data_IF_749540680636
#
_entry.id   IF_749540680636
#
_cell.length_a   1.000
_cell.length_b   1.000
_cell.length_c   1.000
_cell.angle_alpha   90.00
_cell.angle_beta   90.00
_cell.angle_gamma   90.00
#
_symmetry.space_group_name_H-M   'P 1'
#
loop_
_entity.id
_entity.type
_entity.pdbx_description
1 polymer ?
#
# COMPACT_ATOMS: atom_id res chain seq x y z
N UNK A 1 -25.59 12.32 -10.75
CA UNK A 1 -24.29 11.90 -10.47
C UNK A 1 -23.76 10.25 -10.53
N UNK A 2 -22.89 10.25 -11.08
CA UNK A 2 -21.90 9.12 -11.31
C UNK A 2 -22.23 7.81 -10.74
N UNK A 3 -22.96 6.84 -11.36
CA UNK A 3 -22.96 5.30 -11.08
C UNK A 3 -22.36 3.97 -11.89
N UNK A 4 -20.53 4.55 -12.52
CA UNK A 4 -19.95 4.30 -12.51
C UNK A 4 -18.95 3.15 -12.27
N UNK A 5 -18.78 3.32 -11.30
CA UNK A 5 -18.31 2.28 -10.38
C UNK A 5 -18.64 0.79 -10.05
N UNK A 6 -20.31 0.87 -10.83
CA UNK A 6 -20.56 -0.82 -10.48
C UNK A 6 -20.65 -1.76 -11.83
N UNK A 7 -20.47 -1.08 -13.17
CA UNK A 7 -20.25 -1.55 -14.37
C UNK A 7 -19.34 -2.18 -15.10
N UNK A 8 -18.25 -2.38 -14.15
CA UNK A 8 -16.91 -3.07 -14.49
C UNK A 8 -16.67 -4.44 -13.66
N UNK A 9 -17.83 -5.11 -13.39
CA UNK A 9 -18.00 -6.33 -12.11
C UNK A 9 -18.59 -7.42 -12.73
N UNK A 10 -19.36 -7.51 -14.12
CA UNK A 10 -20.07 -8.48 -14.65
C UNK A 10 -19.50 -8.57 -16.28
N UNK A 11 -18.54 -9.79 -15.98
CA UNK A 11 -17.78 -10.88 -16.75
C UNK A 11 -16.76 -11.71 -16.14
N UNK A 12 -16.96 -12.19 -15.14
CA UNK A 12 -16.19 -13.29 -15.21
C UNK A 12 -16.38 -14.04 -14.15
N UNK A 13 -16.70 -15.51 -13.98
CA UNK A 13 -16.77 -16.68 -13.53
C UNK A 13 -17.00 -16.58 -11.94
N UNK A 14 -18.06 -17.55 -11.39
CA UNK A 14 -18.66 -17.96 -10.18
C UNK A 14 -17.16 -18.86 -9.56
N UNK A 15 -17.04 -18.34 -8.93
CA UNK A 15 -15.85 -19.32 -7.94
C UNK A 15 -15.42 -18.10 -6.18
N UNK A 16 -15.24 -19.23 -5.35
CA UNK A 16 -15.19 -18.33 -4.16
C UNK A 16 -14.25 -16.87 -4.44
N UNK A 17 -14.30 -15.98 -4.15
CA UNK A 17 -13.65 -14.48 -4.22
C UNK A 17 -12.35 -13.99 -3.40
N UNK A 18 -11.65 -14.99 -4.26
CA UNK A 18 -9.92 -14.71 -4.22
C UNK A 18 -9.28 -14.67 -5.42
N UNK A 19 -9.33 -13.39 -6.51
CA UNK A 19 -8.81 -14.01 -7.51
C UNK A 19 -6.98 -13.72 -7.54
N UNK A 20 -6.32 -14.84 -7.81
CA UNK A 20 -5.26 -15.07 -7.46
C UNK A 20 -4.72 -14.18 -8.48
N UNK A 21 -3.53 -13.59 -8.02
CA UNK A 21 -2.62 -12.53 -8.53
C UNK A 21 -1.86 -13.74 -9.48
N UNK A 22 -1.61 -12.46 -11.19
CA UNK A 22 -1.26 -12.69 -11.80
C UNK A 22 0.31 -12.80 -11.60
N UNK A 23 1.63 -13.19 -12.39
CA UNK A 23 2.97 -12.90 -12.03
C UNK A 23 3.64 -11.87 -12.00
N UNK A 24 2.71 -11.18 -12.53
CA UNK A 24 3.36 -9.64 -13.23
C UNK A 24 2.60 -8.95 -11.79
N UNK A 25 1.75 -8.88 -11.39
CA UNK A 25 0.98 -8.29 -10.43
C UNK A 25 1.17 -8.88 -9.20
N UNK A 26 2.31 -9.65 -8.97
CA UNK A 26 2.71 -10.11 -7.59
C UNK A 26 3.67 -9.28 -7.90
N UNK A 27 4.90 -9.40 -8.89
CA UNK A 27 6.02 -8.65 -8.80
C UNK A 27 6.01 -6.65 -8.48
N UNK A 28 4.59 -6.07 -9.17
CA UNK A 28 4.31 -5.00 -8.89
C UNK A 28 4.00 -4.94 -7.67
N UNK A 29 3.50 -5.90 -6.87
CA UNK A 29 3.21 -5.45 -5.44
C UNK A 29 4.32 -5.66 -4.71
N UNK A 30 5.42 -6.27 -4.47
CA UNK A 30 6.55 -6.62 -4.04
C UNK A 30 7.28 -5.25 -4.46
N UNK A 31 7.51 -5.26 -5.81
CA UNK A 31 8.11 -3.25 -5.85
C UNK A 31 7.41 -2.42 -5.47
N UNK A 32 5.93 -2.40 -4.80
CA UNK A 32 5.70 -1.81 -4.05
C UNK A 32 5.53 -1.26 -2.53
N UNK A 33 6.13 -3.09 -2.19
CA UNK A 33 6.11 -2.60 -0.33
C UNK A 33 7.42 -2.55 -0.39
N UNK A 34 8.99 -2.62 -1.48
CA UNK A 34 9.91 -2.26 -1.30
C UNK A 34 9.95 -0.71 -1.48
N UNK A 35 9.28 -0.46 -2.21
CA UNK A 35 9.00 1.04 -2.76
C UNK A 35 8.83 2.33 -1.24
N UNK A 36 7.58 1.36 -0.48
CA UNK A 36 6.81 1.57 0.26
C UNK A 36 8.09 1.96 1.70
N UNK A 37 8.61 0.62 1.51
CA UNK A 37 9.59 0.50 2.63
C UNK A 37 10.73 1.51 2.75
N UNK A 38 11.09 1.78 1.61
CA UNK A 38 12.46 3.02 1.35
C UNK A 38 11.76 4.11 1.75
N UNK A 39 10.37 4.32 1.51
CA UNK A 39 9.72 5.95 2.01
C UNK A 39 9.79 6.12 3.27
N UNK A 40 9.39 4.83 4.30
CA UNK A 40 9.57 5.06 5.61
C UNK A 40 11.18 5.28 6.15
N UNK A 41 11.75 4.78 5.48
CA UNK A 41 13.39 4.76 5.71
C UNK A 41 13.72 6.37 5.53
N UNK A 42 13.24 6.56 4.52
CA UNK A 42 13.43 8.43 4.08
C UNK A 42 13.02 9.36 5.36
N UNK A 43 11.51 8.91 5.67
CA UNK A 43 10.90 9.83 5.99
C UNK A 43 11.55 9.55 7.22
N UNK A 44 11.87 8.70 8.21
CA UNK A 44 12.42 7.85 9.49
C UNK A 44 13.41 9.32 9.84
N UNK A 45 14.72 8.85 8.61
CA UNK A 45 15.77 9.79 8.86
C UNK A 45 15.72 11.06 8.18
N UNK A 46 14.86 11.56 8.40
CA UNK A 46 14.55 13.18 7.78
C UNK A 46 13.97 13.63 9.47
N UNK A 47 12.93 12.32 10.06
CA UNK A 47 12.57 12.81 11.29
C UNK A 47 13.31 12.86 12.63
N UNK A 48 14.64 12.11 12.53
CA UNK A 48 15.61 12.00 12.90
C UNK A 48 16.28 13.48 13.70
N UNK A 49 16.27 14.30 12.17
CA UNK A 49 17.21 15.47 12.15
C UNK A 49 16.17 17.00 12.63
N UNK A 50 15.05 16.49 12.36
CA UNK A 50 14.45 18.03 12.24
C UNK A 50 13.99 18.33 13.77
N UNK A 51 14.07 19.65 14.18
CA UNK A 51 13.66 20.29 14.97
C UNK A 51 12.32 21.30 15.25
N UNK A 52 11.95 21.28 14.07
CA UNK A 52 11.01 22.44 13.83
C UNK A 52 9.69 21.66 14.29
N UNK A 53 8.85 22.29 15.25
CA UNK A 53 7.44 21.43 15.51
C UNK A 53 6.76 21.09 14.37
N UNK A 54 6.43 22.15 13.44
CA UNK A 54 5.56 21.84 12.47
C UNK A 54 6.27 20.77 11.83
N UNK A 55 7.11 20.84 11.29
CA UNK A 55 7.97 19.83 10.41
C UNK A 55 7.92 18.41 11.71
N UNK A 56 7.91 18.12 12.54
CA UNK A 56 7.72 16.98 13.45
C UNK A 56 6.48 16.39 13.56
N UNK A 57 5.64 17.32 13.25
CA UNK A 57 3.98 17.02 13.12
C UNK A 57 4.28 16.78 11.89
N UNK A 58 4.26 17.30 10.85
CA UNK A 58 4.78 16.53 9.34
C UNK A 58 4.72 15.29 9.19
N UNK A 59 6.32 14.91 9.77
CA UNK A 59 6.84 13.56 9.41
C UNK A 59 6.30 12.18 10.50
N UNK A 60 5.09 12.98 11.69
CA UNK A 60 4.02 11.96 12.32
C UNK A 60 3.20 11.29 11.17
N UNK A 61 2.70 12.11 10.69
CA UNK A 61 1.44 11.88 9.57
C UNK A 61 2.28 11.50 8.44
N UNK A 62 3.59 11.43 7.88
CA UNK A 62 3.36 10.70 6.81
C UNK A 62 4.33 9.35 7.42
N UNK A 63 4.34 9.62 8.66
CA UNK A 63 5.19 7.62 8.64
C UNK A 63 4.10 6.91 9.02
N UNK A 64 3.27 7.43 9.63
CA UNK A 64 1.88 6.89 9.98
C UNK A 64 1.21 6.22 8.70
N UNK A 65 1.04 7.28 7.94
CA UNK A 65 0.41 6.64 6.48
C UNK A 65 1.21 5.95 5.53
N UNK A 66 2.64 6.29 5.55
CA UNK A 66 3.71 5.25 5.00
C UNK A 66 3.38 3.79 5.54
N UNK A 67 3.88 3.34 6.75
CA UNK A 67 3.20 2.11 8.08
C UNK A 67 2.03 1.43 7.31
N UNK A 68 0.83 2.52 7.38
CA UNK A 68 -0.44 1.76 6.96
C UNK A 68 -0.49 1.23 5.61
N UNK A 69 0.25 1.86 4.89
CA UNK A 69 0.39 1.66 3.53
C UNK A 69 0.97 0.41 3.27
N UNK A 70 1.86 0.25 4.64
CA UNK A 70 3.25 -1.04 4.49
C UNK A 70 2.49 -2.33 4.85
N UNK A 71 1.48 -2.06 5.58
CA UNK A 71 0.48 -2.86 6.38
C UNK A 71 -0.31 -3.65 5.47
N UNK A 72 -0.92 -2.54 4.60
CA UNK A 72 -1.72 -3.22 3.30
C UNK A 72 -1.58 -3.93 2.95
N UNK A 73 -0.38 -3.41 2.48
CA UNK A 73 0.51 -4.04 0.87
C UNK A 73 0.87 -5.86 1.75
N UNK A 74 1.33 -5.62 2.66
CA UNK A 74 1.81 -6.55 3.64
C UNK A 74 0.60 -8.37 4.12
N UNK A 75 -0.06 -7.32 3.89
CA UNK A 75 -1.72 -8.17 4.10
C UNK A 75 -2.49 -8.67 2.91
N UNK A 76 -2.48 -7.93 1.73
CA UNK A 76 -2.75 -8.18 0.21
C UNK A 76 -1.53 -8.92 -0.10
N UNK A 77 -0.17 -9.39 0.19
CA UNK A 77 1.40 -10.31 -0.41
C UNK A 77 0.12 -11.61 0.28
N UNK A 78 0.73 -11.50 1.92
CA UNK A 78 0.26 -12.71 2.49
C UNK A 78 -1.15 -13.44 2.04
N UNK A 79 -2.06 -12.55 1.34
CA UNK A 79 -3.03 -13.16 1.25
C UNK A 79 -3.20 -14.21 -0.55
N UNK A 80 -2.47 -14.06 -0.78
CA UNK A 80 -1.97 -14.86 -1.83
C UNK A 80 -0.91 -15.79 -2.33
N UNK A 81 -0.20 -16.21 -1.05
CA UNK A 81 0.42 -17.39 -0.99
C UNK A 81 -0.21 -18.27 0.11
N UNK A 82 -1.45 -18.86 0.27
CA UNK A 82 -2.49 -19.57 0.41
C UNK A 82 -3.23 -19.85 -0.77
#
# INVERSE_FOLDING_TARGET
>A
MLNFFKAARETAAAGNGQIALTPRERRLLREEIERTQGAIDAARNHFEQVVDPTLIDCYIYELNAAQLRYQFLLRKFKSQEG
#
